data_IF_666903081550
#
_entry.id   IF_666903081550
#
_cell.length_a   1.000
_cell.length_b   1.000
_cell.length_c   1.000
_cell.angle_alpha   90.00
_cell.angle_beta   90.00
_cell.angle_gamma   90.00
#
_symmetry.space_group_name_H-M   'P 1'
#
loop_
_entity.id
_entity.type
_entity.pdbx_description
1 polymer ?
#
# COMPACT_ATOMS: atom_id res chain seq x y z
N UNK A 1 -13.28 -9.87 4.28
CA UNK A 1 -14.74 -8.06 3.93
C UNK A 1 -15.26 -9.11 3.64
N UNK A 2 -16.81 -8.88 4.43
CA UNK A 2 -18.00 -9.28 4.42
C UNK A 2 -19.20 -8.61 3.25
N UNK A 3 -19.76 -9.46 2.63
CA UNK A 3 -20.37 -8.24 1.61
C UNK A 3 -21.87 -8.20 2.59
N UNK A 4 -22.64 -6.48 2.85
CA UNK A 4 -23.49 -7.08 3.92
C UNK A 4 -24.88 -6.74 3.19
N UNK A 5 -25.05 -5.84 2.14
CA UNK A 5 -26.25 -5.34 1.39
C UNK A 5 -25.43 -4.24 -0.21
N UNK A 6 -26.20 -4.08 -0.65
CA UNK A 6 -26.46 -3.58 -2.10
C UNK A 6 -24.70 -3.17 -2.22
N UNK A 7 -23.66 -3.42 -2.52
CA UNK A 7 -22.38 -3.65 -2.59
C UNK A 7 -21.55 -2.88 -1.36
N UNK A 8 -22.18 -2.86 -0.35
CA UNK A 8 -21.48 -2.88 1.11
C UNK A 8 -20.97 -3.72 1.15
N UNK A 9 -18.98 -3.33 1.89
CA UNK A 9 -18.44 -4.64 2.77
C UNK A 9 -18.23 -3.77 3.59
N UNK A 10 -18.70 -4.68 5.17
CA UNK A 10 -17.67 -4.61 6.25
C UNK A 10 -16.36 -4.95 6.34
N UNK A 11 -15.41 -4.23 7.04
CA UNK A 11 -14.00 -4.36 6.92
C UNK A 11 -13.71 -3.76 8.44
N UNK A 12 -12.34 -4.46 8.33
CA UNK A 12 -11.81 -3.84 9.95
C UNK A 12 -10.24 -3.84 9.70
N UNK A 13 -9.45 -3.03 10.65
CA UNK A 13 -8.10 -2.98 9.84
C UNK A 13 -7.25 -4.14 11.02
N UNK A 14 -5.97 -4.13 10.42
CA UNK A 14 -5.46 -4.92 10.92
C UNK A 14 -4.02 -5.16 12.07
N UNK A 15 -3.70 -4.90 13.11
CA UNK A 15 -2.59 -4.65 14.11
C UNK A 15 -1.03 -5.20 12.78
N UNK A 16 -1.50 -5.73 12.16
CA UNK A 16 -0.27 -6.84 11.41
C UNK A 16 -0.15 -6.24 10.07
N UNK A 17 -0.86 -4.99 9.52
CA UNK A 17 -0.42 -3.91 8.73
C UNK A 17 -0.61 -2.59 9.14
N UNK A 18 -0.34 -2.38 10.28
CA UNK A 18 0.02 -0.98 11.03
C UNK A 18 1.36 -0.21 9.89
N UNK A 19 0.93 1.15 9.86
CA UNK A 19 1.83 2.02 9.35
C UNK A 19 2.11 2.99 10.28
N UNK A 20 2.89 4.42 10.12
CA UNK A 20 3.35 5.36 11.00
C UNK A 20 1.56 6.30 11.45
N UNK A 21 0.79 5.62 10.33
CA UNK A 21 -0.58 6.66 10.72
C UNK A 21 -1.74 5.99 9.62
N UNK A 22 -2.26 5.04 10.33
CA UNK A 22 -3.47 4.30 10.21
C UNK A 22 -2.48 2.98 8.94
N UNK A 23 -3.29 2.06 8.66
CA UNK A 23 -2.82 0.44 8.17
C UNK A 23 -2.03 1.09 6.83
N UNK A 24 -1.11 -0.06 6.36
CA UNK A 24 -0.38 0.21 5.42
C UNK A 24 -1.27 0.79 4.15
N UNK A 25 -1.02 1.54 2.99
CA UNK A 25 -1.21 2.19 1.76
C UNK A 25 -2.11 0.92 0.99
N UNK A 26 -1.39 -0.10 0.84
CA UNK A 26 -1.07 -0.91 -0.12
C UNK A 26 -2.64 -2.14 0.66
N UNK A 27 -2.35 -2.09 1.65
CA UNK A 27 -3.38 -3.39 2.01
C UNK A 27 -4.82 -2.41 2.11
N UNK A 28 -5.22 -1.27 2.06
CA UNK A 28 -5.89 -0.46 1.96
C UNK A 28 -6.19 -0.36 0.58
N UNK A 29 -5.59 -0.41 -0.48
CA UNK A 29 -6.18 -0.57 -1.50
C UNK A 29 -6.60 -2.13 -2.00
N UNK A 30 -5.65 -2.89 -1.79
CA UNK A 30 -5.98 -4.61 -1.77
C UNK A 30 -7.59 -4.56 -1.32
N UNK A 31 -7.64 -3.91 0.03
CA UNK A 31 -9.22 -3.78 0.45
C UNK A 31 -10.71 -3.47 -1.05
N UNK A 32 -10.12 -1.95 -1.37
CA UNK A 32 -10.82 -1.54 -2.03
C UNK A 32 -11.38 -2.53 -3.47
N UNK A 33 -10.02 -3.13 -3.79
CA UNK A 33 -10.17 -3.52 -4.87
C UNK A 33 -10.78 -5.01 -5.01
N UNK A 34 -10.25 -5.88 -3.57
CA UNK A 34 -11.29 -7.15 -3.23
C UNK A 34 -12.84 -6.78 -2.55
N UNK A 35 -13.03 -5.46 -2.89
CA UNK A 35 -14.86 -5.53 -2.26
C UNK A 35 -15.76 -5.24 -4.34
N UNK A 36 -14.45 -4.79 -5.19
CA UNK A 36 -15.17 -5.21 -6.49
C UNK A 36 -15.12 -6.97 -6.67
N UNK A 37 -13.90 -7.47 -6.38
CA UNK A 37 -13.48 -8.63 -6.81
C UNK A 37 -14.37 -9.62 -6.17
N UNK A 38 -14.91 -9.27 -5.26
CA UNK A 38 -16.46 -10.05 -4.43
C UNK A 38 -18.13 -9.50 -4.93
N UNK A 39 -17.86 -8.51 -5.50
CA UNK A 39 -19.39 -7.67 -5.76
C UNK A 39 -19.71 -8.87 -7.06
N UNK A 40 -21.32 -8.94 -6.77
CA UNK A 40 -21.81 -10.40 -7.01
C UNK A 40 -22.49 -9.77 -8.75
N UNK A 41 -22.06 -8.30 -9.28
CA UNK A 41 -22.56 -7.99 -10.33
C UNK A 41 -20.81 -8.07 -11.19
N UNK A 42 -20.03 -7.91 -10.55
CA UNK A 42 -18.48 -7.97 -11.37
C UNK A 42 -18.46 -8.86 -12.69
N UNK A 43 -18.16 -7.86 -13.72
CA UNK A 43 -18.38 -8.03 -15.05
C UNK A 43 -16.37 -8.11 -15.28
N UNK A 44 -15.66 -9.48 -15.49
CA UNK A 44 -14.80 -9.29 -16.01
C UNK A 44 -13.53 -9.29 -14.68
N UNK A 45 -12.08 -8.83 -15.62
CA UNK A 45 -11.31 -9.04 -14.40
C UNK A 45 -10.58 -7.49 -14.29
N UNK A 46 -9.86 -6.80 -13.22
CA UNK A 46 -9.58 -5.84 -13.03
C UNK A 46 -8.41 -5.31 -14.32
N UNK A 47 -8.07 -4.33 -14.43
CA UNK A 47 -7.77 -3.67 -15.59
C UNK A 47 -6.33 -2.37 -14.99
N UNK A 48 -7.21 -1.48 -14.45
CA UNK A 48 -6.80 -0.42 -13.51
C UNK A 48 -7.31 0.27 -12.09
N UNK A 49 -6.55 0.68 -11.64
CA UNK A 49 -7.15 1.14 -9.95
C UNK A 49 -6.54 2.17 -10.07
N UNK A 50 -7.54 3.20 -9.77
CA UNK A 50 -6.63 4.88 -9.27
C UNK A 50 -7.65 4.64 -7.73
N UNK A 51 -6.49 5.36 -6.51
CA UNK A 51 -7.05 5.82 -5.57
C UNK A 51 -6.60 6.61 -4.65
N UNK A 52 -7.36 7.55 -4.28
CA UNK A 52 -7.38 8.93 -3.58
C UNK A 52 -7.27 8.53 -1.85
N UNK A 53 -6.38 9.12 -1.54
CA UNK A 53 -6.34 8.85 0.42
C UNK A 53 -6.80 10.18 0.91
N UNK A 54 -7.57 10.61 0.63
CA UNK A 54 -8.64 11.75 1.00
C UNK A 54 -8.23 12.25 2.84
N UNK A 55 -8.45 11.04 4.12
CA UNK A 55 -7.36 10.98 5.43
C UNK A 55 -7.03 9.79 5.65
N UNK A 56 -6.87 9.79 6.62
CA UNK A 56 -5.60 8.67 7.38
C UNK A 56 -7.10 7.45 8.28
N UNK A 57 -7.34 6.56 7.95
CA UNK A 57 -7.97 5.25 8.17
C UNK A 57 -7.60 5.35 9.33
N UNK A 58 -8.15 5.13 10.70
CA UNK A 58 -7.72 4.93 11.85
C UNK A 58 -7.97 3.62 12.45
N UNK A 59 -7.32 2.44 13.08
CA UNK A 59 -7.94 1.51 13.65
C UNK A 59 -9.27 1.63 14.05
N UNK A 60 -9.54 0.42 13.19
CA UNK A 60 -11.09 -0.52 13.69
C UNK A 60 -11.73 -0.76 12.37
N UNK A 61 -13.38 -0.92 12.72
CA UNK A 61 -14.28 -1.22 11.76
C UNK A 61 -14.24 -0.22 10.40
N UNK A 62 -14.77 -0.19 9.48
CA UNK A 62 -14.76 0.59 8.05
C UNK A 62 -15.71 0.27 6.94
N UNK A 63 -16.37 0.54 6.33
CA UNK A 63 -17.10 0.53 5.19
C UNK A 63 -16.35 0.44 3.95
N UNK A 64 -16.48 -0.95 2.94
CA UNK A 64 -16.24 -0.22 1.62
C UNK A 64 -17.24 -0.21 0.90
N UNK A 65 -17.93 0.60 0.05
CA UNK A 65 -18.61 1.06 -0.41
C UNK A 65 -18.42 0.59 -2.54
N UNK A 66 -18.24 -0.37 -3.21
CA UNK A 66 -18.22 -0.16 -4.05
C UNK A 66 -19.44 -0.70 -5.25
N UNK A 67 -19.61 0.76 -6.04
CA UNK A 67 -20.74 0.46 -7.29
C UNK A 67 -19.89 0.62 -8.31
N UNK A 68 -21.08 -0.44 -9.35
CA UNK A 68 -20.61 -0.48 -10.77
C UNK A 68 -21.81 1.10 -11.13
N UNK A 69 -21.04 1.98 -11.79
CA UNK A 69 -21.31 3.35 -12.40
C UNK A 69 -21.50 3.23 -13.97
N UNK A 70 -21.16 2.40 -14.56
CA UNK A 70 -21.65 2.06 -16.10
C UNK A 70 -21.34 0.79 -16.27
N UNK A 71 -21.82 -0.25 -16.46
CA UNK A 71 -21.98 -1.78 -17.16
C UNK A 71 -21.82 -1.63 -19.06
N UNK A 72 -21.19 -1.55 -19.98
CA UNK A 72 -21.30 -2.23 -21.19
C UNK A 72 -21.05 -3.72 -21.36
N UNK A 73 -20.90 -4.01 -23.16
CA UNK A 73 -20.86 -5.29 -23.16
C UNK A 73 -19.79 -6.43 -23.00
N UNK A 74 -18.53 -5.59 -22.28
CA UNK A 74 -16.98 -6.22 -21.92
C UNK A 74 -16.54 -5.59 -21.24
N UNK A 75 -17.07 -4.43 -20.74
CA UNK A 75 -16.61 -3.38 -20.00
C UNK A 75 -17.15 -2.61 -18.29
N UNK A 76 -16.57 -2.67 -17.60
CA UNK A 76 -17.26 -2.38 -16.62
C UNK A 76 -16.47 -1.30 -15.31
N UNK A 77 -17.27 0.02 -14.79
CA UNK A 77 -16.72 1.22 -14.48
C UNK A 77 -17.09 1.57 -13.22
N UNK A 78 -16.43 1.36 -12.23
CA UNK A 78 -16.55 1.45 -10.82
C UNK A 78 -16.22 2.35 -9.88
N UNK A 79 -16.92 3.01 -9.24
CA UNK A 79 -16.41 3.96 -7.75
C UNK A 79 -16.52 3.19 -6.63
N UNK A 80 -15.56 3.59 -5.96
CA UNK A 80 -15.21 2.46 -4.96
C UNK A 80 -15.18 3.60 -3.55
N UNK A 81 -15.22 3.77 -2.30
CA UNK A 81 -15.09 4.63 -1.22
C UNK A 81 -14.86 3.46 0.00
N UNK A 82 -13.71 4.15 0.92
CA UNK A 82 -13.98 3.72 1.98
C UNK A 82 -14.60 5.11 3.27
N UNK A 83 -15.18 4.19 3.76
CA UNK A 83 -16.05 4.97 4.51
C UNK A 83 -15.83 4.54 6.53
N UNK A 84 -15.50 5.78 7.65
CA UNK A 84 -15.17 5.46 8.71
C UNK A 84 -15.55 6.47 9.47
N UNK A 85 -17.16 6.50 10.43
CA UNK A 85 -17.28 6.98 11.22
C UNK A 85 -18.40 7.92 10.73
N UNK A 86 -18.78 7.48 9.78
CA UNK A 86 -19.55 8.04 8.58
C UNK A 86 -19.08 9.39 7.69
N UNK A 87 -17.55 9.30 7.80
CA UNK A 87 -17.14 10.06 6.35
C UNK A 87 -16.12 9.08 5.27
N UNK A 88 -16.04 9.83 3.81
CA UNK A 88 -15.21 8.74 3.35
C UNK A 88 -13.41 9.53 3.58
N UNK A 89 -12.92 8.56 3.48
CA UNK A 89 -11.80 8.70 4.11
C UNK A 89 -10.33 7.67 2.75
N UNK A 90 -11.37 7.27 2.26
CA UNK A 90 -10.36 6.86 0.47
C UNK A 90 -11.64 6.95 -0.76
N UNK A 91 -10.77 7.60 -1.96
CA UNK A 91 -11.64 7.14 -2.88
C UNK A 91 -11.66 6.79 -3.96
N UNK A 92 -11.68 5.94 -5.04
CA UNK A 92 -11.08 5.01 -5.88
C UNK A 92 -12.01 5.09 -7.09
N UNK A 93 -11.53 4.67 -8.48
CA UNK A 93 -12.07 4.12 -9.20
C UNK A 93 -11.51 2.88 -10.20
N UNK A 94 -11.88 1.74 -10.21
CA UNK A 94 -11.54 0.83 -10.83
C UNK A 94 -12.45 0.52 -12.06
N UNK A 95 -12.05 -0.79 -13.06
CA UNK A 95 -12.01 -0.54 -14.91
C UNK A 95 -11.66 -2.40 -14.55
N UNK A 96 -12.68 -2.77 -15.36
CA UNK A 96 -12.56 -4.16 -14.97
C UNK A 96 -13.38 -4.65 -16.03
N UNK A 97 -12.88 -4.85 -17.14
CA UNK A 97 -12.93 -6.03 -18.57
C UNK A 97 -13.18 -7.33 -18.58
N UNK A 98 -14.01 -8.40 -19.61
CA UNK A 98 -13.72 -9.24 -19.78
C UNK A 98 -12.56 -9.61 -20.97
N UNK A 99 -11.65 -10.39 -20.63
CA UNK A 99 -10.08 -10.88 -21.29
C UNK A 99 -10.81 -11.94 -22.47
N UNK A 100 -10.11 -11.02 -23.29
CA UNK A 100 -9.43 -12.01 -25.00
C UNK A 100 -8.38 -11.57 -25.62
N UNK A 101 -8.93 -12.92 -26.18
CA UNK A 101 -7.99 -13.09 -27.59
C UNK A 101 -7.83 -11.99 -28.61
N UNK A 102 -6.26 -11.22 -28.18
CA UNK A 102 -6.25 -10.09 -28.99
C UNK A 102 -4.59 -9.80 -29.27
N UNK A 103 -4.30 -9.05 -30.38
CA UNK A 103 -3.15 -8.52 -30.70
C UNK A 103 -2.50 -7.93 -29.36
N UNK A 104 -1.27 -8.33 -29.33
CA UNK A 104 -0.51 -8.00 -28.37
C UNK A 104 1.24 -7.79 -28.17
N UNK A 105 1.53 -6.91 -27.67
CA UNK A 105 3.34 -6.78 -28.28
C UNK A 105 3.77 -6.70 -26.54
N UNK A 106 5.26 -6.88 -26.36
CA UNK A 106 5.98 -6.76 -25.46
C UNK A 106 7.14 -6.25 -25.84
N UNK A 107 7.58 -4.97 -25.98
CA UNK A 107 8.98 -4.61 -26.09
C UNK A 107 10.11 -4.36 -24.66
N UNK A 108 9.30 -4.31 -23.59
CA UNK A 108 10.41 -4.55 -22.92
C UNK A 108 10.66 -5.65 -21.72
N UNK A 109 11.88 -5.60 -22.05
CA UNK A 109 12.76 -6.76 -20.85
C UNK A 109 12.28 -6.39 -19.77
N UNK A 110 12.49 -7.54 -19.18
CA UNK A 110 12.38 -7.62 -17.40
C UNK A 110 14.30 -7.52 -17.18
N UNK A 111 14.66 -6.52 -16.26
CA UNK A 111 15.78 -6.17 -15.96
C UNK A 111 17.07 -7.33 -15.46
N UNK A 112 17.95 -7.54 -16.12
CA UNK A 112 18.78 -8.53 -15.82
C UNK A 112 19.38 -8.39 -14.73
N UNK A 113 18.98 -9.12 -13.54
CA UNK A 113 18.76 -9.06 -12.47
C UNK A 113 19.67 -10.86 -11.45
N UNK A 114 20.42 -10.61 -10.65
CA UNK A 114 20.22 -11.75 -9.67
C UNK A 114 18.92 -12.57 -9.18
N UNK A 115 18.87 -13.91 -9.06
CA UNK A 115 17.20 -14.57 -8.56
C UNK A 115 17.43 -14.15 -7.53
N UNK A 116 16.08 -14.25 -6.82
CA UNK A 116 15.67 -13.94 -5.78
C UNK A 116 16.03 -14.61 -4.73
N UNK A 117 16.84 -16.16 -4.64
CA UNK A 117 17.62 -16.65 -3.92
C UNK A 117 18.89 -16.40 -3.34
N UNK A 118 19.58 -15.84 -4.59
CA UNK A 118 21.12 -15.17 -4.72
C UNK A 118 21.41 -13.52 -3.75
N UNK A 119 19.68 -13.41 -3.72
CA UNK A 119 19.63 -11.69 -2.77
C UNK A 119 19.39 -11.50 -1.54
N UNK A 120 19.93 -10.77 -1.36
CA UNK A 120 19.99 -11.03 0.91
C UNK A 120 18.43 -10.47 1.18
N UNK A 121 17.78 -10.71 1.97
CA UNK A 121 16.57 -10.21 2.77
C UNK A 121 17.38 -9.20 3.23
N UNK A 122 16.80 -7.47 2.92
CA UNK A 122 17.94 -6.45 3.31
C UNK A 122 16.92 -5.54 3.81
N UNK A 123 16.15 -6.34 4.74
CA UNK A 123 15.21 -6.09 5.87
C UNK A 123 15.70 -5.64 6.79
N UNK A 124 16.34 -4.83 6.62
CA UNK A 124 16.63 -4.18 8.59
C UNK A 124 15.54 -3.82 9.43
N UNK A 125 15.84 -3.75 10.82
CA UNK A 125 14.59 -3.73 11.83
C UNK A 125 13.65 -2.62 11.36
N UNK A 126 12.86 -2.33 10.84
CA UNK A 126 11.63 -1.58 10.22
C UNK A 126 10.38 -1.22 11.12
N UNK A 127 10.78 -0.04 11.85
CA UNK A 127 9.56 0.03 12.79
C UNK A 127 8.24 -0.19 12.65
N UNK A 128 7.74 -0.55 11.19
CA UNK A 128 6.08 -0.76 10.52
C UNK A 128 5.55 -1.98 10.61
N UNK A 129 4.91 -2.86 11.43
CA UNK A 129 4.65 -3.83 11.33
C UNK A 129 4.61 -4.02 10.25
N UNK A 130 3.43 -3.48 8.94
CA UNK A 130 3.34 -4.16 7.71
C UNK A 130 4.42 -4.85 6.74
N UNK A 131 6.05 -4.20 7.35
CA UNK A 131 7.05 -4.58 6.44
C UNK A 131 6.76 -5.77 6.57
N UNK A 132 6.37 -6.78 7.73
CA UNK A 132 6.70 -8.20 8.49
C UNK A 132 5.99 -9.21 7.65
N UNK A 133 5.39 -8.33 6.66
CA UNK A 133 4.21 -9.55 5.30
C UNK A 133 4.61 -9.60 4.67
N UNK A 134 5.45 -8.67 4.06
CA UNK A 134 6.28 -9.20 2.98
C UNK A 134 7.78 -9.17 2.39
N UNK A 135 8.55 -10.60 2.05
CA UNK A 135 9.64 -10.53 1.80
C UNK A 135 10.30 -10.00 0.38
N UNK A 136 11.28 -8.90 0.99
CA UNK A 136 11.64 -7.76 0.07
C UNK A 136 13.25 -7.98 -0.05
N UNK A 137 13.44 -7.78 -1.38
CA UNK A 137 14.81 -8.16 -1.17
C UNK A 137 15.54 -7.53 -2.28
N UNK A 138 16.26 -6.52 -2.25
CA UNK A 138 16.55 -5.30 -2.77
C UNK A 138 17.79 -5.70 -3.70
N UNK A 139 17.46 -5.66 -5.04
CA UNK A 139 18.62 -5.82 -6.31
C UNK A 139 19.64 -4.23 -5.88
N UNK A 140 18.91 -3.14 -6.28
CA UNK A 140 19.34 -1.97 -5.89
C UNK A 140 18.54 -1.17 -5.77
N UNK A 141 19.29 0.29 -5.33
CA UNK A 141 17.92 1.15 -4.35
C UNK A 141 17.60 0.87 -3.19
N UNK A 142 17.90 0.11 -2.53
CA UNK A 142 17.41 0.19 -1.41
C UNK A 142 17.29 1.17 -0.16
N UNK A 143 16.80 0.96 0.80
CA UNK A 143 17.15 2.17 2.06
C UNK A 143 18.16 2.90 2.63
N UNK A 144 18.21 3.71 2.10
CA UNK A 144 20.06 3.84 2.71
C UNK A 144 20.64 3.64 4.22
N UNK A 145 21.45 3.12 4.11
CA UNK A 145 21.85 3.14 5.60
C UNK A 145 22.59 4.36 6.27
N UNK A 146 23.67 4.79 5.78
CA UNK A 146 23.58 6.13 5.83
C UNK A 146 23.05 7.56 4.93
N UNK A 147 22.57 8.35 6.20
CA UNK A 147 21.79 9.47 5.80
C UNK A 147 22.47 11.28 5.60
N UNK A 148 23.36 11.24 5.06
CA UNK A 148 24.58 11.91 4.96
C UNK A 148 24.07 13.29 3.75
N UNK A 149 22.98 12.78 3.04
CA UNK A 149 21.94 13.96 1.90
C UNK A 149 22.49 13.56 0.67
N UNK A 150 23.53 12.45 0.50
CA UNK A 150 24.06 12.49 -0.83
C UNK A 150 23.19 11.16 -1.73
N UNK A 151 23.17 11.16 -2.54
CA UNK A 151 22.14 10.02 -3.31
C UNK A 151 22.35 10.19 -4.90
N UNK A 152 23.03 9.38 -5.76
CA UNK A 152 23.08 9.57 -7.05
C UNK A 152 21.96 9.11 -8.00
N UNK A 153 21.08 8.50 -7.50
CA UNK A 153 19.56 8.01 -8.52
C UNK A 153 18.46 7.99 -7.52
N UNK A 154 17.44 7.53 -8.28
CA UNK A 154 15.65 7.52 -7.27
C UNK A 154 15.36 5.51 -8.11
N UNK A 155 16.49 4.76 -8.72
CA UNK A 155 16.04 4.06 -9.11
C UNK A 155 16.22 3.09 -7.69
N UNK A 156 15.30 2.15 -7.87
CA UNK A 156 14.65 0.78 -6.90
C UNK A 156 14.34 -0.21 -7.86
N UNK A 157 15.30 -1.72 -7.82
CA UNK A 157 14.79 -2.64 -8.13
C UNK A 157 14.56 -3.52 -7.08
N UNK A 158 13.79 -4.62 -6.54
CA UNK A 158 13.85 -5.51 -5.73
C UNK A 158 12.83 -6.85 -6.23
N UNK A 159 13.10 -7.56 -5.70
CA UNK A 159 11.87 -8.73 -5.40
C UNK A 159 11.34 -8.72 -4.34
N UNK A 160 9.89 -9.41 -4.32
CA UNK A 160 8.60 -8.81 -3.29
C UNK A 160 8.09 -10.06 -3.56
N UNK A 161 7.10 -10.66 -2.56
CA UNK A 161 6.32 -11.37 -2.66
C UNK A 161 5.33 -11.36 -1.06
N UNK A 162 4.30 -11.79 -0.64
CA UNK A 162 3.54 -11.88 0.72
C UNK A 162 4.74 -13.08 1.61
N UNK A 163 4.73 -12.52 2.80
CA UNK A 163 4.90 -13.38 3.57
C UNK A 163 3.75 -13.82 4.79
N UNK A 164 3.59 -15.09 4.88
CA UNK A 164 3.72 -16.13 4.69
C UNK A 164 3.52 -16.04 3.01
N UNK A 165 4.37 -16.83 1.91
CA UNK A 165 4.21 -16.81 0.55
C UNK A 165 2.68 -17.37 0.17
N UNK A 166 2.36 -16.83 -0.59
CA UNK A 166 0.59 -17.09 -1.20
C UNK A 166 0.85 -17.36 -3.01
N UNK A 167 0.15 -17.82 -3.33
CA UNK A 167 0.18 -17.28 -4.92
C UNK A 167 -0.24 -15.72 -5.32
N UNK A 168 0.20 -15.60 -6.52
CA UNK A 168 0.03 -14.13 -6.35
C UNK A 168 -1.65 -13.71 -7.40
N UNK A 169 -2.52 -12.78 -6.40
CA UNK A 169 -4.04 -12.33 -7.12
C UNK A 169 -3.97 -11.13 -7.54
N UNK A 170 -5.09 -10.22 -7.69
CA UNK A 170 -5.53 -8.98 -7.91
C UNK A 170 -4.86 -8.60 -6.77
N UNK A 171 -5.87 -8.74 -5.26
CA UNK A 171 -5.32 -8.20 -4.56
C UNK A 171 -4.22 -8.11 -3.48
N UNK A 172 -3.36 -9.25 -4.04
CA UNK A 172 -1.97 -9.35 -3.38
C UNK A 172 -1.31 -8.66 -4.35
N UNK A 173 -1.31 -8.59 -5.89
CA UNK A 173 -0.67 -7.39 -6.61
C UNK A 173 -0.87 -6.16 -6.23
N UNK A 174 -2.37 -5.37 -5.82
CA UNK A 174 -2.32 -4.31 -5.66
C UNK A 174 -2.01 -3.81 -4.13
N UNK A 175 -0.97 -5.17 -2.93
CA UNK A 175 -0.86 -3.96 -2.01
C UNK A 175 0.61 -4.42 -2.38
N UNK A 176 1.53 -5.08 -3.03
CA UNK A 176 2.71 -5.24 -3.36
C UNK A 176 3.07 -3.99 -4.29
N UNK A 177 2.21 -3.35 -4.90
CA UNK A 177 2.47 -2.19 -5.66
C UNK A 177 3.03 -1.27 -5.36
N UNK A 178 2.77 -0.94 -3.46
CA UNK A 178 2.69 0.41 -2.67
C UNK A 178 4.13 -0.24 -1.93
N UNK A 179 4.46 -1.47 -1.37
CA UNK A 179 5.28 -1.65 -0.99
C UNK A 179 6.90 -1.02 -0.93
N UNK A 180 7.01 0.42 -2.18
CA UNK A 180 8.09 1.41 -2.20
C UNK A 180 8.62 1.93 -1.40
N UNK A 181 8.91 2.78 -0.31
CA UNK A 181 9.37 3.54 -0.03
C UNK A 181 9.53 5.02 -0.31
N UNK A 182 9.42 6.05 -0.45
CA UNK A 182 9.63 7.59 -0.91
C UNK A 182 10.79 7.36 -1.80
N UNK A 183 10.88 7.86 -3.32
CA UNK A 183 12.22 7.23 -3.93
C UNK A 183 13.21 8.45 -3.38
N UNK A 184 12.49 10.01 -2.96
CA UNK A 184 13.62 10.71 -2.55
C UNK A 184 14.54 10.56 -1.47
N UNK A 185 14.37 9.27 -0.76
CA UNK A 185 15.09 9.04 0.02
C UNK A 185 16.71 7.96 -0.44
N UNK A 186 16.26 7.53 -1.35
CA UNK A 186 17.45 6.86 -2.38
C UNK A 186 18.06 8.48 -3.30
N UNK A 187 17.58 9.35 -3.65
CA UNK A 187 17.84 10.72 -4.38
C UNK A 187 18.87 11.31 -3.25
N UNK A 188 18.54 11.55 -2.22
CA UNK A 188 18.75 12.29 -1.48
C UNK A 188 19.60 11.61 -0.27
N UNK A 189 19.14 10.87 0.49
CA UNK A 189 19.50 9.75 1.95
C UNK A 189 19.37 11.08 3.12
N UNK A 190 17.96 11.65 2.66
CA UNK A 190 17.74 12.50 4.20
C UNK A 190 16.58 12.20 4.35
N UNK A 191 15.96 12.11 5.59
CA UNK A 191 14.83 12.28 6.50
C UNK A 191 14.04 13.48 6.21
N UNK A 192 13.42 13.59 4.69
CA UNK A 192 12.60 14.63 4.59
C UNK A 192 11.19 14.17 5.16
N UNK A 193 10.71 15.12 6.56
CA UNK A 193 9.56 15.06 6.77
C UNK A 193 8.52 14.82 5.78
N UNK A 194 7.87 13.73 5.33
CA UNK A 194 6.81 13.63 4.22
C UNK A 194 5.96 14.78 4.69
N UNK A 195 5.27 14.62 5.89
CA UNK A 195 4.78 15.72 6.68
C UNK A 195 5.15 17.19 6.25
N UNK A 196 6.10 17.45 5.55
CA UNK A 196 6.78 18.98 5.59
C UNK A 196 5.24 19.48 4.00
N UNK A 197 5.22 18.48 3.21
CA UNK A 197 4.55 18.12 2.20
C UNK A 197 2.92 18.87 2.02
N UNK A 198 2.91 17.78 3.47
CA UNK A 198 1.23 18.21 3.81
C UNK A 198 0.55 19.33 4.78
N UNK A 199 1.03 19.18 5.80
CA UNK A 199 0.97 19.85 7.57
C UNK A 199 2.35 19.74 8.72
N UNK A 200 2.45 21.03 9.23
CA UNK A 200 3.60 20.99 9.83
C UNK A 200 3.51 20.14 10.96
N UNK A 201 2.71 20.16 11.50
CA UNK A 201 2.41 19.13 12.88
C UNK A 201 2.55 17.07 12.89
N UNK A 202 2.30 17.12 11.52
CA UNK A 202 2.74 15.74 11.12
C UNK A 202 3.91 15.58 10.44
N UNK A 203 4.80 16.57 9.92
CA UNK A 203 5.92 16.42 10.01
C UNK A 203 7.32 16.64 11.26
N UNK A 204 6.58 17.37 11.91
CA UNK A 204 7.49 17.09 13.46
C UNK A 204 7.13 15.59 14.48
N UNK A 205 5.88 15.08 14.14
CA UNK A 205 6.03 13.96 14.82
C UNK A 205 6.24 12.56 13.73
N UNK A 206 6.58 12.79 13.00
CA UNK A 206 7.33 12.17 11.56
C UNK A 206 8.95 11.61 12.16
N UNK A 207 9.62 13.11 11.74
CA UNK A 207 10.94 13.32 11.74
C UNK A 207 11.02 12.69 13.90
N UNK A 208 10.43 13.32 14.70
CA UNK A 208 10.54 12.48 16.36
C UNK A 208 10.76 11.10 15.77
N UNK A 209 9.96 10.51 15.36
CA UNK A 209 9.33 8.84 15.08
C UNK A 209 11.14 8.50 14.75
N UNK A 210 11.31 9.34 13.49
CA UNK A 210 12.50 8.16 12.55
C UNK A 210 14.00 8.84 13.57
N UNK A 211 13.71 10.08 14.51
CA UNK A 211 14.63 10.38 15.31
C UNK A 211 14.81 9.21 16.72
N UNK A 212 13.66 9.23 17.53
CA UNK A 212 13.89 7.96 18.11
C UNK A 212 14.21 6.79 17.71
N UNK A 213 13.65 6.32 16.91
CA UNK A 213 14.40 4.99 15.88
C UNK A 213 15.63 5.19 15.65
N UNK A 214 16.30 6.35 15.45
CA UNK A 214 18.03 6.09 15.62
C UNK A 214 18.68 5.83 16.77
N UNK A 215 17.70 6.62 17.80
CA UNK A 215 18.41 6.45 18.64
C UNK A 215 18.25 4.91 19.74
N UNK A 216 17.52 4.11 18.87
CA UNK A 216 17.59 2.59 19.20
C UNK A 216 15.80 2.47 20.25
N UNK A 217 15.29 3.51 20.43
CA UNK A 217 14.10 3.37 21.47
C UNK A 217 13.35 3.26 20.53
N UNK A 218 12.09 2.01 21.83
CA UNK A 218 11.10 1.28 20.79
C UNK A 218 9.93 2.86 20.78
N UNK A 219 9.59 2.86 19.78
CA UNK A 219 7.80 3.63 19.70
C UNK A 219 6.96 3.24 20.86
N UNK A 220 6.72 4.48 22.23
CA UNK A 220 5.91 3.67 23.03
C UNK A 220 4.66 3.34 22.48
N UNK A 221 3.98 2.17 22.76
CA UNK A 221 2.55 2.51 22.49
C UNK A 221 1.50 2.96 22.85
N UNK A 222 0.70 3.83 22.08
CA UNK A 222 0.01 5.19 22.05
C UNK A 222 -0.92 4.88 22.73
N UNK A 223 -1.40 3.82 23.13
CA UNK A 223 -2.71 3.22 24.06
C UNK A 223 -2.67 3.41 25.18
N UNK A 224 -1.96 4.28 25.67
CA UNK A 224 -1.79 4.21 27.36
C UNK A 224 -2.25 6.29 27.50
N UNK A 225 -2.28 6.60 26.81
CA UNK A 225 -2.58 8.41 26.79
C UNK A 225 -4.29 8.47 26.70
N UNK A 226 -5.07 7.44 25.88
CA UNK A 226 -6.73 7.46 27.01
C UNK A 226 -7.54 7.16 28.12
N UNK A 227 -6.74 7.21 28.85
CA UNK A 227 -6.99 6.95 30.37
C UNK A 227 -6.19 7.87 31.15
N UNK A 228 -6.23 8.80 31.24
CA UNK A 228 -6.51 10.43 32.20
C UNK A 228 -7.30 10.94 31.80
#
# INVERSE_FOLDING_TARGET
MELQADGLFAGHTSPAYANMVGPFGGISAAQMMNAVLLHPDRLGEPVSLTINFAAALAPGPFVVSARAVRTNRSTQHWIVEVLQGGETVLTGTVFTALRRETWSVDEEAMPKVPAPDQVSNGQGPMPMEWVKRYDMRPVSGGMPTVWDGQGEHSLTQLWVRDNPPRPLDFASLTALADVFFPRVFVRRATLVPVGRLFKPERGKQLADFYRRVEMGERPSDSSDRARK
#
